data_IF_937307713021
#
_entry.id   IF_937307713021
#
_cell.length_a   1.000
_cell.length_b   1.000
_cell.length_c   1.000
_cell.angle_alpha   90.00
_cell.angle_beta   90.00
_cell.angle_gamma   90.00
#
_symmetry.space_group_name_H-M   'P 1'
#
loop_
_entity.id
_entity.type
_entity.pdbx_description
1 polymer ?
#
# COMPACT_ATOMS: atom_id res chain seq x y z
N UNK A 1 -54.29 38.39 -61.51
CA UNK A 1 -53.04 39.12 -61.12
C UNK A 1 -52.36 39.37 -59.95
N UNK A 2 -51.08 38.72 -59.82
CA UNK A 2 -50.87 38.87 -58.35
C UNK A 2 -51.24 38.47 -57.04
N UNK A 3 -50.66 37.88 -56.13
CA UNK A 3 -49.19 37.13 -56.15
C UNK A 3 -48.67 36.50 -54.87
N UNK A 4 -48.59 35.46 -54.85
CA UNK A 4 -48.44 34.14 -53.64
C UNK A 4 -46.84 35.34 -53.00
N UNK A 5 -46.88 35.71 -51.50
CA UNK A 5 -45.52 36.25 -50.98
C UNK A 5 -45.24 34.90 -50.27
N UNK A 6 -44.30 34.33 -50.59
CA UNK A 6 -43.51 33.43 -49.82
C UNK A 6 -42.70 33.95 -49.12
N UNK A 7 -42.94 33.31 -47.46
CA UNK A 7 -41.66 33.66 -46.44
C UNK A 7 -40.35 33.27 -46.58
N UNK A 8 -39.07 33.71 -46.88
CA UNK A 8 -38.19 33.15 -47.19
C UNK A 8 -37.91 33.24 -45.58
N UNK A 9 -37.89 31.52 -44.65
CA UNK A 9 -37.10 31.71 -43.71
C UNK A 9 -34.83 31.11 -44.05
N UNK A 10 -34.49 32.04 -43.47
CA UNK A 10 -32.68 32.28 -43.30
C UNK A 10 -32.46 30.98 -42.46
N UNK A 11 -31.92 29.64 -43.62
CA UNK A 11 -31.22 28.32 -43.00
C UNK A 11 -30.19 28.62 -42.35
N UNK A 12 -29.84 29.43 -41.02
CA UNK A 12 -28.35 29.63 -40.64
C UNK A 12 -28.24 28.37 -39.74
N UNK A 13 -27.27 27.60 -40.30
CA UNK A 13 -26.61 26.43 -40.52
C UNK A 13 -25.57 26.49 -39.45
N UNK A 14 -25.71 26.74 -38.51
CA UNK A 14 -24.57 26.52 -37.36
C UNK A 14 -23.73 25.52 -37.27
N UNK A 15 -22.98 25.20 -37.68
CA UNK A 15 -22.18 23.55 -37.22
C UNK A 15 -21.50 23.45 -35.91
N UNK A 16 -22.47 22.84 -35.33
CA UNK A 16 -22.67 22.11 -33.87
C UNK A 16 -21.10 21.93 -33.22
N UNK A 17 -19.93 22.43 -33.45
CA UNK A 17 -18.66 21.91 -32.55
C UNK A 17 -18.31 21.42 -31.75
N UNK A 18 -18.81 19.96 -31.51
CA UNK A 18 -18.38 19.05 -30.22
C UNK A 18 -17.30 19.03 -30.19
N UNK A 19 -16.54 20.25 -29.69
CA UNK A 19 -15.56 19.90 -28.76
C UNK A 19 -15.54 18.66 -27.68
N UNK A 20 -15.15 17.51 -27.98
CA UNK A 20 -14.54 16.64 -26.88
C UNK A 20 -13.30 17.54 -26.29
N UNK A 21 -13.47 17.50 -25.06
CA UNK A 21 -12.56 18.03 -23.99
C UNK A 21 -11.78 16.68 -23.78
N UNK A 22 -10.53 16.62 -24.96
CA UNK A 22 -9.46 15.79 -24.85
C UNK A 22 -8.90 16.56 -23.32
N UNK A 23 -9.33 15.67 -22.37
CA UNK A 23 -8.60 15.36 -20.93
C UNK A 23 -6.70 15.85 -21.35
N UNK A 24 -6.12 16.46 -21.78
CA UNK A 24 -4.53 16.35 -21.83
C UNK A 24 -4.46 16.00 -19.69
N UNK A 25 -4.32 14.80 -20.23
CA UNK A 25 -3.78 13.86 -18.79
C UNK A 25 -2.61 14.43 -18.66
N UNK A 26 -1.69 15.50 -18.38
CA UNK A 26 -0.41 16.18 -18.95
C UNK A 26 0.05 15.73 -16.94
N UNK A 27 -0.51 15.10 -16.38
CA UNK A 27 -0.26 14.63 -14.90
C UNK A 27 -0.43 12.88 -14.56
N UNK A 28 0.41 12.23 -14.47
CA UNK A 28 0.14 10.66 -13.58
C UNK A 28 -0.68 11.71 -13.07
N UNK A 29 -1.70 11.10 -12.62
CA UNK A 29 -2.30 11.81 -11.05
C UNK A 29 -2.27 10.54 -9.85
N UNK A 30 -0.94 11.00 -9.29
CA UNK A 30 -0.37 10.57 -8.21
C UNK A 30 -2.03 10.69 -7.34
N UNK A 31 -1.79 9.47 -6.76
CA UNK A 31 -2.99 9.42 -5.32
C UNK A 31 -1.77 9.44 -4.14
N UNK A 32 -1.12 10.79 -4.39
CA UNK A 32 -0.62 10.95 -3.48
C UNK A 32 -1.23 11.64 -2.04
N UNK A 33 -2.21 10.74 -1.02
CA UNK A 33 -2.57 11.73 -0.23
C UNK A 33 -1.08 12.14 0.80
N UNK A 34 -0.66 13.27 0.90
CA UNK A 34 0.15 13.96 1.86
C UNK A 34 -0.21 13.85 2.95
N UNK A 35 0.45 12.91 3.78
CA UNK A 35 0.80 12.55 5.25
C UNK A 35 1.15 13.45 6.06
N UNK A 36 0.71 14.28 6.88
CA UNK A 36 1.39 15.58 7.45
C UNK A 36 1.76 14.45 9.24
N UNK A 37 2.90 14.45 9.36
CA UNK A 37 3.44 13.60 10.59
C UNK A 37 3.07 14.08 11.94
N UNK A 38 2.60 12.67 12.66
CA UNK A 38 1.86 13.49 14.15
C UNK A 38 3.56 13.65 15.39
N UNK A 39 2.87 14.04 16.61
CA UNK A 39 4.17 14.37 17.71
C UNK A 39 4.91 12.75 17.76
N UNK A 40 6.12 12.72 17.86
CA UNK A 40 7.01 11.83 17.94
C UNK A 40 7.12 10.90 16.87
N UNK A 41 6.61 11.37 15.22
CA UNK A 41 7.23 10.88 14.35
C UNK A 41 7.90 11.30 13.48
N UNK A 42 9.06 10.47 12.83
CA UNK A 42 10.30 10.77 11.90
C UNK A 42 9.60 9.96 10.67
N UNK A 43 9.91 10.66 9.63
CA UNK A 43 9.81 10.63 8.42
C UNK A 43 11.12 10.02 7.85
N UNK A 44 11.62 8.78 7.06
CA UNK A 44 12.80 8.05 6.59
C UNK A 44 12.69 7.71 5.29
N UNK A 45 13.79 7.69 4.51
CA UNK A 45 13.71 7.14 3.18
C UNK A 45 15.09 5.99 3.44
N UNK A 46 14.53 4.67 3.27
CA UNK A 46 15.79 3.29 3.24
C UNK A 46 15.88 3.54 1.47
N UNK A 47 17.34 3.60 0.89
CA UNK A 47 17.69 3.20 0.60
C UNK A 47 18.36 1.60 0.03
N UNK A 48 17.41 0.87 -1.36
CA UNK A 48 17.08 0.02 -1.62
C UNK A 48 18.44 -0.61 -2.38
N UNK A 49 18.86 -1.86 -2.52
CA UNK A 49 19.34 -2.34 -3.42
C UNK A 49 19.27 -1.99 -4.74
N UNK A 50 18.16 -1.57 -5.28
CA UNK A 50 17.84 -1.54 -6.89
C UNK A 50 18.32 0.24 -6.80
N UNK A 51 18.71 1.56 -6.18
CA UNK A 51 19.51 2.47 -5.92
C UNK A 51 17.78 3.19 -5.23
N UNK A 52 16.88 2.90 -5.50
CA UNK A 52 15.55 3.41 -4.88
C UNK A 52 15.22 3.87 -3.40
N UNK A 53 14.58 4.46 -3.01
CA UNK A 53 14.07 5.71 -1.45
C UNK A 53 12.71 4.78 -1.31
N UNK A 54 13.09 3.65 -0.25
CA UNK A 54 11.33 3.00 0.54
C UNK A 54 11.26 4.33 1.29
N UNK A 55 10.22 4.81 1.29
CA UNK A 55 9.63 5.28 3.02
C UNK A 55 9.50 4.99 3.87
N UNK A 56 9.82 4.96 4.81
CA UNK A 56 9.49 4.57 6.35
C UNK A 56 9.09 5.77 7.22
N UNK A 57 8.35 5.80 7.45
CA UNK A 57 7.79 6.24 8.63
C UNK A 57 7.81 5.61 9.84
N UNK A 58 8.70 6.33 11.06
CA UNK A 58 9.15 5.38 12.36
C UNK A 58 8.53 6.31 13.63
N UNK A 59 8.22 5.53 14.71
CA UNK A 59 7.87 6.36 15.79
C UNK A 59 8.66 5.38 17.13
N UNK A 60 9.22 6.09 17.70
CA UNK A 60 10.18 5.04 18.56
C UNK A 60 9.42 4.94 19.82
N UNK A 61 9.51 3.88 20.85
CA UNK A 61 8.71 3.32 22.08
C UNK A 61 9.16 4.11 23.01
N UNK A 62 7.79 5.15 23.38
CA UNK A 62 8.25 6.31 24.66
C UNK A 62 8.51 5.22 25.93
N UNK A 63 9.68 6.35 27.15
CA UNK A 63 10.01 5.87 28.13
C UNK A 63 8.82 6.05 28.42
N UNK A 64 8.17 5.23 29.11
CA UNK A 64 6.80 5.65 29.87
C UNK A 64 6.79 6.13 31.45
N UNK A 65 6.90 7.47 31.56
CA UNK A 65 7.40 8.14 33.07
C UNK A 65 6.15 7.06 34.28
N UNK A 66 5.78 6.39 34.15
CA UNK A 66 5.28 5.88 35.19
C UNK A 66 5.97 3.42 35.07
N UNK A 67 6.57 3.75 33.78
CA UNK A 67 7.43 2.39 34.41
C UNK A 67 8.77 2.17 34.73
N UNK A 68 9.13 0.81 35.66
CA UNK A 68 9.95 0.90 35.95
C UNK A 68 11.33 1.31 35.16
N UNK A 69 12.17 2.04 35.93
CA UNK A 69 13.53 3.06 35.10
C UNK A 69 14.60 0.96 34.43
N UNK A 70 14.02 0.33 35.24
CA UNK A 70 15.16 -0.83 34.70
C UNK A 70 14.46 -1.26 33.31
N UNK A 71 12.71 -1.15 32.94
CA UNK A 71 12.37 -2.13 31.12
C UNK A 71 12.56 -0.89 30.58
N UNK A 72 13.61 -0.93 30.06
CA UNK A 72 14.52 -0.15 29.08
C UNK A 72 13.19 -0.41 27.95
N UNK A 73 12.99 0.51 26.54
CA UNK A 73 12.55 0.09 25.21
C UNK A 73 13.06 -0.79 24.66
N UNK A 74 14.46 -1.24 24.82
CA UNK A 74 15.20 -2.15 24.15
C UNK A 74 14.71 -3.92 24.25
N UNK A 75 14.21 -3.57 25.11
CA UNK A 75 13.74 -5.54 24.85
C UNK A 75 12.40 -5.92 24.89
N UNK A 76 11.52 -4.86 23.91
CA UNK A 76 10.76 -5.15 22.72
C UNK A 76 10.74 -5.53 21.52
N UNK A 77 10.43 -6.91 21.14
CA UNK A 77 10.80 -6.91 19.38
C UNK A 77 10.05 -5.43 18.20
N UNK A 78 10.95 -4.76 17.87
CA UNK A 78 10.51 -3.89 16.80
C UNK A 78 8.89 -4.76 16.39
N UNK A 79 8.52 -3.30 15.52
CA UNK A 79 6.97 -3.45 15.16
C UNK A 79 7.26 -3.18 13.52
N UNK A 80 7.19 -3.95 12.33
CA UNK A 80 7.42 -3.50 10.96
C UNK A 80 5.58 -3.48 10.57
N UNK A 81 5.67 -2.37 9.75
CA UNK A 81 3.80 -2.67 9.64
C UNK A 81 4.24 -2.90 7.47
N UNK A 82 3.51 -3.37 6.97
CA UNK A 82 3.45 -3.76 5.56
C UNK A 82 1.91 -3.50 5.12
N UNK A 83 1.49 -2.36 4.26
CA UNK A 83 0.39 -2.20 3.90
C UNK A 83 -0.08 -2.86 2.61
N UNK A 84 -1.22 -2.69 2.93
CA UNK A 84 -1.82 -3.05 1.44
C UNK A 84 -2.06 -2.64 0.23
N UNK A 85 -2.61 -2.95 -1.21
CA UNK A 85 -2.63 -2.13 -2.06
C UNK A 85 -3.58 -1.04 -2.21
N UNK A 86 -3.31 0.16 -3.18
CA UNK A 86 -3.90 1.22 -2.86
C UNK A 86 -3.70 2.13 -1.05
N UNK A 87 -2.68 1.74 -0.68
CA UNK A 87 -2.26 2.61 0.54
C UNK A 87 -0.60 2.79 1.14
N UNK A 88 -0.21 3.29 1.78
CA UNK A 88 1.10 3.48 2.20
C UNK A 88 0.80 3.84 3.59
N UNK A 89 2.37 4.05 4.09
CA UNK A 89 3.00 3.80 5.62
C UNK A 89 1.90 4.48 6.29
N UNK A 90 1.39 5.39 6.18
CA UNK A 90 0.26 6.67 6.69
C UNK A 90 -0.63 5.98 7.23
N UNK A 91 -1.53 4.86 6.53
CA UNK A 91 -2.48 3.86 6.76
C UNK A 91 -2.33 3.07 8.28
N UNK A 92 -0.98 3.04 8.74
CA UNK A 92 0.00 2.77 9.94
C UNK A 92 -0.17 3.68 10.34
N UNK A 93 0.62 5.01 10.64
CA UNK A 93 1.32 5.99 11.29
C UNK A 93 0.06 6.52 11.70
N UNK A 94 -1.40 6.99 11.13
CA UNK A 94 -2.30 7.59 11.85
C UNK A 94 -2.49 7.30 13.68
N UNK A 95 -2.76 5.65 13.65
CA UNK A 95 -3.13 5.10 15.08
C UNK A 95 -2.15 4.32 15.48
N UNK A 96 -2.08 2.97 14.15
CA UNK A 96 -1.39 2.03 15.33
C UNK A 96 0.44 2.62 15.59
N UNK A 97 0.95 3.46 14.94
CA UNK A 97 2.12 3.53 15.48
C UNK A 97 2.08 4.51 17.00
N UNK A 98 1.17 5.19 17.24
CA UNK A 98 0.86 6.60 18.38
C UNK A 98 0.93 5.17 19.22
N UNK A 99 0.27 4.47 19.07
CA UNK A 99 -0.72 3.71 20.11
C UNK A 99 1.14 2.19 20.66
N UNK A 100 0.97 1.53 19.71
CA UNK A 100 2.22 0.71 19.82
C UNK A 100 3.48 1.71 20.19
N UNK A 101 4.18 2.11 20.06
CA UNK A 101 5.15 3.49 20.78
C UNK A 101 4.58 3.59 22.35
N UNK A 102 3.18 3.99 22.38
CA UNK A 102 3.20 4.44 23.77
C UNK A 102 3.26 2.99 24.65
N UNK A 103 2.76 1.97 24.19
CA UNK A 103 2.97 0.58 24.78
C UNK A 103 4.37 0.35 24.33
N UNK A 104 5.31 1.24 24.31
CA UNK A 104 6.98 1.48 24.59
C UNK A 104 7.26 -0.03 23.13
N UNK A 105 7.02 -0.34 21.81
CA UNK A 105 7.67 -0.76 21.21
C UNK A 105 8.23 0.44 19.98
N UNK A 106 9.19 0.24 19.46
CA UNK A 106 9.96 0.54 18.45
C UNK A 106 8.51 0.32 17.03
N UNK A 107 8.26 1.40 16.27
CA UNK A 107 7.34 1.00 15.34
C UNK A 107 7.57 1.37 14.12
N UNK A 108 7.29 0.81 12.52
CA UNK A 108 7.76 1.31 11.97
C UNK A 108 6.60 0.80 10.27
N UNK A 109 6.67 1.82 10.11
CA UNK A 109 5.41 1.81 9.17
C UNK A 109 6.18 1.82 6.99
N UNK A 110 6.40 0.85 6.39
CA UNK A 110 6.69 1.06 5.33
C UNK A 110 6.19 1.44 4.10
N UNK A 111 6.07 2.01 3.37
CA UNK A 111 5.47 2.20 1.92
C UNK A 111 6.30 1.86 1.00
N UNK A 112 5.41 0.98 -0.04
CA UNK A 112 6.35 0.07 -0.88
C UNK A 112 6.38 0.92 -1.87
N UNK A 113 7.42 0.56 -2.62
CA UNK A 113 8.11 1.01 -3.61
C UNK A 113 6.53 1.58 -5.30
N UNK A 114 6.57 3.00 -5.10
CA UNK A 114 5.23 3.29 -5.94
C UNK A 114 3.91 3.89 -5.68
N UNK A 115 4.18 3.75 -4.04
CA UNK A 115 2.95 4.13 -3.10
C UNK A 115 3.90 5.20 -2.44
N UNK A 116 3.07 6.40 -1.43
CA UNK A 116 3.12 7.07 -0.54
C UNK A 116 4.19 7.84 -0.84
N UNK A 117 5.20 8.26 -0.13
CA UNK A 117 6.34 8.92 -0.99
C UNK A 117 7.73 8.22 -1.56
N UNK A 118 7.55 6.74 -1.56
CA UNK A 118 8.80 5.96 -1.94
C UNK A 118 8.61 6.19 -3.53
N UNK A 119 9.90 6.14 -4.10
CA UNK A 119 10.49 6.11 -5.52
C UNK A 119 9.86 5.15 -6.25
N UNK A 120 9.01 5.66 -7.56
CA UNK A 120 8.58 5.03 -8.27
C UNK A 120 9.24 4.30 -9.78
N UNK A 121 9.22 3.15 -9.70
CA UNK A 121 10.19 1.98 -10.66
C UNK A 121 9.52 2.50 -12.02
N UNK A 122 10.24 1.77 -12.67
CA UNK A 122 10.15 2.14 -14.04
C UNK A 122 9.39 1.50 -15.06
N UNK A 123 9.19 0.48 -14.37
CA UNK A 123 7.92 -0.88 -15.02
C UNK A 123 6.82 -0.53 -15.28
N UNK A 124 6.14 -1.05 -15.54
CA UNK A 124 4.34 -0.75 -15.45
C UNK A 124 3.71 -1.16 -13.71
N UNK A 125 4.39 -1.96 -13.45
CA UNK A 125 4.06 -2.44 -12.19
C UNK A 125 4.94 -1.88 -10.92
N UNK A 126 4.43 -1.72 -9.84
CA UNK A 126 5.25 -1.39 -8.96
C UNK A 126 6.35 -2.47 -8.23
N UNK A 127 6.15 -3.76 -8.61
CA UNK A 127 7.01 -5.02 -8.20
C UNK A 127 6.37 -6.29 -8.26
N UNK A 128 7.09 -7.09 -7.93
CA UNK A 128 6.46 -8.79 -8.15
C UNK A 128 6.61 -9.10 -6.31
N UNK A 129 6.03 -9.93 -6.18
CA UNK A 129 5.92 -10.52 -4.67
C UNK A 129 7.24 -10.31 -3.31
N UNK A 130 8.14 -10.69 -4.38
CA UNK A 130 9.07 -11.47 -4.80
C UNK A 130 10.02 -10.08 -4.46
N UNK A 131 10.36 -8.68 -5.03
CA UNK A 131 11.21 -7.97 -5.02
C UNK A 131 10.22 -6.76 -3.42
N UNK A 132 9.05 -7.02 -3.53
CA UNK A 132 8.31 -6.08 -1.91
C UNK A 132 8.69 -7.06 -0.77
N UNK A 133 9.14 -8.40 -1.04
CA UNK A 133 9.31 -9.44 -0.12
C UNK A 133 10.78 -9.00 0.63
N UNK A 134 11.52 -8.81 0.00
CA UNK A 134 13.32 -8.45 -0.71
C UNK A 134 13.65 -6.87 -0.14
N UNK A 135 12.69 -6.07 -0.51
CA UNK A 135 12.27 -4.91 -0.06
C UNK A 135 12.36 -4.78 1.79
N UNK A 136 11.57 -5.36 2.29
CA UNK A 136 11.26 -5.14 2.85
C UNK A 136 12.57 -5.99 4.10
N UNK A 137 13.00 -7.30 3.46
CA UNK A 137 13.95 -7.64 4.34
C UNK A 137 15.41 -7.33 4.09
N UNK A 138 15.71 -6.16 3.37
CA UNK A 138 16.90 -5.36 3.15
C UNK A 138 16.72 -4.13 4.43
N UNK A 139 15.54 -3.36 4.27
CA UNK A 139 15.38 -2.57 5.56
C UNK A 139 15.07 -3.35 6.72
N UNK A 140 14.98 -4.47 7.28
CA UNK A 140 14.81 -5.46 8.20
C UNK A 140 16.32 -5.71 8.46
N UNK A 141 17.15 -6.42 7.15
CA UNK A 141 18.36 -6.32 8.03
C UNK A 141 19.36 -5.54 8.09
N UNK A 142 18.88 -4.23 7.34
CA UNK A 142 20.36 -3.26 7.35
C UNK A 142 19.68 -2.23 8.46
N UNK A 143 18.70 -2.25 9.21
CA UNK A 143 18.02 -1.12 10.57
C UNK A 143 17.80 -1.76 11.73
N UNK A 144 17.67 -2.86 11.96
CA UNK A 144 17.27 -3.81 13.17
C UNK A 144 18.02 -4.61 13.58
N UNK A 145 18.52 -4.51 15.03
CA UNK A 145 19.07 -5.34 15.68
C UNK A 145 18.31 -6.46 16.06
N UNK A 146 16.86 -6.22 16.28
CA UNK A 146 16.43 -7.37 16.92
C UNK A 146 15.53 -7.68 15.95
N UNK A 147 15.05 -9.23 15.82
CA UNK A 147 14.14 -9.94 15.18
C UNK A 147 12.69 -9.25 15.29
N UNK A 148 12.20 -8.61 14.19
CA UNK A 148 10.82 -7.97 14.99
C UNK A 148 9.64 -8.86 14.66
N UNK A 149 8.60 -7.87 14.93
CA UNK A 149 7.21 -8.67 14.31
C UNK A 149 6.80 -8.08 13.45
N UNK A 150 6.22 -8.89 12.06
CA UNK A 150 6.00 -8.22 10.66
C UNK A 150 4.58 -8.65 10.67
N UNK A 151 4.34 -7.10 10.44
CA UNK A 151 3.02 -7.16 10.21
C UNK A 151 2.15 -6.48 8.90
N UNK A 152 1.39 -7.58 8.31
CA UNK A 152 0.48 -7.35 6.97
C UNK A 152 -0.44 -7.04 6.63
N UNK A 153 -1.38 -6.17 6.24
CA UNK A 153 -2.31 -5.47 5.78
C UNK A 153 -2.69 -5.93 4.42
N UNK A 154 -3.40 -7.32 4.32
CA UNK A 154 -4.21 -7.16 2.57
C UNK A 154 -3.04 -7.58 1.76
N UNK A 155 -2.65 -7.02 1.06
CA UNK A 155 -1.83 -7.06 -0.10
C UNK A 155 -0.34 -7.68 0.75
N UNK A 156 -0.09 -6.70 1.76
CA UNK A 156 1.03 -6.43 2.78
C UNK A 156 1.14 -8.21 3.54
N UNK A 157 -0.18 -8.52 3.51
CA UNK A 157 -0.14 -10.08 4.61
C UNK A 157 0.21 -10.99 3.59
N UNK A 158 -0.25 -10.99 1.98
CA UNK A 158 0.56 -12.12 1.40
C UNK A 158 2.21 -11.76 1.23
N UNK A 159 2.54 -10.47 1.51
CA UNK A 159 4.27 -10.14 1.48
C UNK A 159 4.89 -11.04 2.51
N UNK A 160 3.90 -10.48 3.93
CA UNK A 160 4.59 -11.38 5.12
C UNK A 160 4.72 -13.01 4.98
N UNK A 161 3.34 -13.73 4.10
CA UNK A 161 3.60 -14.88 4.28
C UNK A 161 4.11 -15.36 3.37
N UNK A 162 4.96 -14.99 1.89
CA UNK A 162 5.79 -14.95 1.48
C UNK A 162 7.01 -14.47 1.86
N UNK A 163 7.69 -14.20 2.69
CA UNK A 163 9.29 -13.78 3.71
C UNK A 163 8.85 -15.48 4.35
N UNK A 164 8.34 -15.35 5.14
CA UNK A 164 8.03 -16.63 6.01
C UNK A 164 8.39 -17.81 4.99
N UNK A 165 8.15 -18.00 4.22
CA UNK A 165 8.05 -18.89 3.59
C UNK A 165 9.52 -19.02 2.95
N UNK A 166 10.32 -17.69 2.52
CA UNK A 166 11.59 -17.43 2.65
C UNK A 166 12.29 -17.94 3.65
N UNK A 167 11.85 -17.47 4.24
CA UNK A 167 13.27 -17.95 5.68
C UNK A 167 13.32 -19.35 6.00
N UNK A 168 12.23 -20.53 5.82
CA UNK A 168 11.85 -21.61 6.04
C UNK A 168 12.89 -22.11 5.04
N UNK A 169 12.14 -22.05 3.42
CA UNK A 169 13.49 -22.15 2.41
C UNK A 169 15.08 -21.90 2.56
N UNK A 170 15.51 -20.87 3.59
CA UNK A 170 16.70 -20.25 3.04
C UNK A 170 17.12 -21.20 4.09
N UNK A 171 17.03 -21.97 5.47
CA UNK A 171 17.47 -22.70 6.54
C UNK A 171 18.06 -24.36 6.03
N UNK A 172 17.10 -24.38 4.43
CA UNK A 172 17.48 -25.69 4.26
C UNK A 172 18.50 -25.76 2.88
N UNK A 173 19.38 -24.31 2.80
CA UNK A 173 20.61 -24.34 1.74
C UNK A 173 21.51 -23.35 2.85
N UNK A 174 22.83 -23.87 2.14
CA UNK A 174 23.84 -23.76 2.65
C UNK A 174 24.02 -21.95 2.35
N UNK A 175 23.75 -20.94 2.06
CA UNK A 175 23.56 -19.67 1.38
C UNK A 175 23.35 -18.67 2.78
N UNK A 176 24.21 -17.58 2.47
CA UNK A 176 23.88 -16.43 3.00
C UNK A 176 22.19 -15.98 3.19
N UNK A 177 21.75 -16.07 4.63
CA UNK A 177 20.11 -15.77 4.77
C UNK A 177 19.97 -14.70 4.18
N UNK A 178 18.84 -14.79 2.86
CA UNK A 178 18.55 -13.62 2.33
C UNK A 178 17.20 -12.56 3.36
N UNK A 179 16.60 -13.60 4.27
CA UNK A 179 15.54 -13.10 5.35
C UNK A 179 15.64 -12.88 6.36
N UNK A 180 16.10 -12.11 7.17
CA UNK A 180 16.53 -12.48 8.81
C UNK A 180 15.46 -12.80 9.41
N UNK A 181 15.70 -13.36 10.52
CA UNK A 181 14.71 -14.14 11.03
C UNK A 181 13.46 -13.27 12.14
N UNK A 182 12.21 -13.59 12.03
CA UNK A 182 11.43 -12.51 12.73
C UNK A 182 10.99 -13.40 14.36
N UNK A 183 10.54 -12.15 15.11
CA UNK A 183 9.68 -12.75 16.16
C UNK A 183 8.48 -12.99 16.35
N UNK A 184 7.78 -12.91 15.14
CA UNK A 184 6.56 -13.19 14.51
C UNK A 184 6.16 -12.49 13.67
N UNK A 185 4.69 -12.81 13.28
CA UNK A 185 4.08 -12.16 12.03
C UNK A 185 2.67 -12.04 12.57
N UNK A 186 1.83 -10.98 12.10
CA UNK A 186 0.33 -10.94 12.35
C UNK A 186 0.07 -10.16 10.45
N UNK A 187 -0.76 -11.02 10.48
CA UNK A 187 -1.62 -10.65 9.22
C UNK A 187 -3.15 -10.46 9.39
N UNK A 188 -3.31 -9.19 9.03
CA UNK A 188 -4.65 -8.24 8.74
C UNK A 188 -5.52 -8.31 7.70
N UNK A 189 -6.24 -8.99 7.69
CA UNK A 189 -7.45 -9.12 6.51
C UNK A 189 -6.56 -9.70 5.42
N UNK A 190 -5.56 -10.67 5.49
CA UNK A 190 -4.67 -11.01 4.01
C UNK A 190 -5.24 -11.68 3.04
N UNK A 191 -4.70 -11.34 2.39
CA UNK A 191 -4.74 -12.37 0.59
C UNK A 191 -4.57 -13.40 1.11
N UNK A 192 -5.13 -14.66 0.85
CA UNK A 192 -4.44 -16.05 1.19
C UNK A 192 -3.68 -16.58 0.04
N UNK A 193 -2.67 -17.51 0.20
CA UNK A 193 -1.45 -17.61 -0.40
C UNK A 193 -2.04 -17.77 -2.24
N UNK A 194 -3.60 -18.25 -2.31
CA UNK A 194 -3.88 -18.81 -3.63
C UNK A 194 -3.81 -17.50 -4.16
N UNK A 195 -4.10 -16.51 -3.54
CA UNK A 195 -4.27 -14.64 -4.17
C UNK A 195 -6.23 -14.77 -4.23
N UNK A 196 -6.24 -14.02 -4.86
CA UNK A 196 -7.86 -13.37 -4.32
C UNK A 196 -8.54 -13.63 -5.75
N UNK A 197 -8.16 -14.18 -6.70
CA UNK A 197 -8.53 -14.33 -7.97
C UNK A 197 -9.81 -15.57 -7.95
N UNK A 198 -9.71 -15.93 -7.28
CA UNK A 198 -11.13 -17.14 -7.32
C UNK A 198 -11.91 -16.88 -6.33
N UNK A 199 -12.03 -15.96 -5.65
CA UNK A 199 -13.04 -14.99 -4.21
C UNK A 199 -13.56 -13.57 -5.73
N UNK A 200 -12.52 -13.17 -6.70
CA UNK A 200 -13.19 -12.34 -7.26
C UNK A 200 -14.18 -13.01 -8.58
N UNK A 201 -13.32 -14.15 -9.20
CA UNK A 201 -14.35 -14.78 -9.72
C UNK A 201 -15.40 -15.58 -9.44
N UNK A 202 -15.28 -16.09 -8.11
CA UNK A 202 -17.00 -16.14 -7.46
C UNK A 202 -17.95 -15.20 -7.40
N UNK A 203 -17.53 -13.78 -6.81
CA UNK A 203 -18.43 -12.84 -7.13
C UNK A 203 -18.75 -12.38 -8.46
N UNK A 204 -17.98 -12.31 -8.77
CA UNK A 204 -18.38 -12.20 -10.71
C UNK A 204 -19.92 -13.05 -10.96
N UNK A 205 -19.33 -14.41 -10.83
CA UNK A 205 -20.37 -15.10 -11.11
C UNK A 205 -21.62 -15.37 -10.59
N UNK A 206 -21.77 -14.64 -8.84
CA UNK A 206 -22.36 -14.77 -8.36
C UNK A 206 -23.65 -13.89 -7.96
N UNK A 207 -23.00 -12.99 -8.59
CA UNK A 207 -23.24 -11.04 -8.45
C UNK A 207 -23.18 -10.70 -9.64
N UNK A 208 -23.70 -11.21 -11.02
CA UNK A 208 -23.09 -10.80 -12.15
C UNK A 208 -23.70 -8.81 -11.96
N UNK A 209 -24.67 -8.61 -12.14
CA UNK A 209 -25.29 -7.13 -11.86
C UNK A 209 -24.76 -6.26 -11.68
N UNK A 210 -24.27 -6.63 -9.80
CA UNK A 210 -23.54 -6.04 -8.95
C UNK A 210 -21.86 -5.46 -9.53
N UNK A 211 -21.72 -6.78 -9.33
CA UNK A 211 -20.45 -6.91 -10.39
C UNK A 211 -20.14 -5.96 -11.71
N UNK A 212 -20.82 -5.89 -12.43
CA UNK A 212 -21.05 -5.01 -13.71
C UNK A 212 -21.27 -4.02 -13.42
N UNK A 213 -22.23 -2.77 -12.18
CA UNK A 213 -21.96 -1.87 -11.55
C UNK A 213 -20.81 -1.27 -10.91
N UNK A 214 -20.36 -2.25 -10.34
CA UNK A 214 -18.98 -1.94 -9.65
C UNK A 214 -17.38 -1.72 -10.64
N UNK A 215 -17.82 -2.08 -11.97
CA UNK A 215 -16.25 -2.30 -13.19
C UNK A 215 -17.13 -0.95 -13.64
N UNK A 216 -18.26 -0.86 -13.39
CA UNK A 216 -19.05 0.35 -14.77
C UNK A 216 -18.54 1.56 -14.03
N UNK A 217 -18.29 2.09 -12.71
CA UNK A 217 -18.43 2.93 -11.53
C UNK A 217 -16.87 3.01 -11.15
N UNK A 218 -15.67 2.64 -12.32
CA UNK A 218 -14.11 2.46 -11.80
C UNK A 218 -14.25 2.10 -10.75
N UNK A 219 -14.76 0.75 -9.94
CA UNK A 219 -14.46 0.27 -8.92
C UNK A 219 -12.95 -0.74 -8.89
N UNK A 220 -12.19 0.15 -7.78
CA UNK A 220 -10.72 -0.57 -7.32
C UNK A 220 -11.53 -0.62 -6.08
N UNK A 221 -12.65 -0.71 -5.36
CA UNK A 221 -13.09 -0.40 -4.05
C UNK A 221 -13.88 -1.26 -3.42
N UNK A 222 -13.84 -2.68 -4.25
CA UNK A 222 -15.04 -3.73 -3.48
C UNK A 222 -14.57 -4.63 -3.78
N UNK A 223 -12.91 -5.43 -2.92
CA UNK A 223 -13.02 -6.36 -2.38
C UNK A 223 -12.54 -6.64 -1.05
N UNK A 224 -12.54 -5.23 -0.20
CA UNK A 224 -12.75 -5.12 1.44
C UNK A 224 -14.03 -5.11 1.94
N UNK A 225 -15.24 -4.82 1.05
CA UNK A 225 -16.37 -5.15 1.93
C UNK A 225 -16.54 -6.62 2.21
N UNK A 226 -16.77 -7.41 1.74
CA UNK A 226 -17.20 -8.49 1.85
C UNK A 226 -16.90 -9.56 2.79
N UNK A 227 -16.45 -9.70 3.77
CA UNK A 227 -16.74 -10.31 5.04
C UNK A 227 -16.26 -9.33 6.19
N UNK A 228 -16.69 -8.68 6.83
CA UNK A 228 -16.66 -8.53 8.57
C UNK A 228 -18.12 -8.73 9.05
#
# INVERSE_FOLDING_TARGET
MASCLSFFQPNLHVPRTTIKPIALLNKTQKMRVPYELKEGQTRLFHKLPSGLNMEVIEQKGGVHMNSDPQKRSGENPPLVFVHGSYHAAWCWAEHWLTFFSHCGFDCYALSLLGQGESDEPTGSFAGTLQTHAGDVADFIQKNLQLPPVLLGHSFGGLIVQYYIAEIRNGQNKEKKRAFPDLDGAVLVCSVPPSGNSGLVWRYIFTKPITAFKDFSLGGALIIISASF
#
